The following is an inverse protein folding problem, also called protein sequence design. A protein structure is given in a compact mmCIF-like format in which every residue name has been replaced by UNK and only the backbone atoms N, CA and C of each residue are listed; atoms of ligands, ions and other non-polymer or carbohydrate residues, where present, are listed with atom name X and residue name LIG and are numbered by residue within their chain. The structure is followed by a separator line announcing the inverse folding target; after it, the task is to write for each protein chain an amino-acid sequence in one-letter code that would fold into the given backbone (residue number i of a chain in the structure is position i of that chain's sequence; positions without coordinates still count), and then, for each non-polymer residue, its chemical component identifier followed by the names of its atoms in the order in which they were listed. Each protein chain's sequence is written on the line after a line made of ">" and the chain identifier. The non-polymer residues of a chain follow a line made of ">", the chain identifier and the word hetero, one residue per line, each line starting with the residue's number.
data_IF_104663530591
#
_entry.id   IF_104663530591
#
_cell.length_a   1.000
_cell.length_b   1.000
_cell.length_c   1.000
_cell.angle_alpha   90.00
_cell.angle_beta   90.00
_cell.angle_gamma   90.00
#
_symmetry.space_group_name_H-M   'P 1'
#
loop_
_entity.id
_entity.type
_entity.pdbx_description
1 polymer ?
#
# COMPACT_ATOMS: atom_id res chain seq x y z
N UNK A 1 4.74 -14.10 -21.21
CA UNK A 1 3.63 -14.47 -19.87
C UNK A 1 4.02 -12.87 -19.32
N UNK A 2 3.41 -11.80 -19.74
CA UNK A 2 2.39 -10.66 -18.80
C UNK A 2 2.08 -11.16 -17.86
N UNK A 3 2.53 -11.17 -16.34
CA UNK A 3 1.80 -11.25 -15.28
C UNK A 3 0.82 -10.75 -15.08
N UNK A 4 -0.45 -10.69 -15.19
CA UNK A 4 -1.74 -10.05 -14.57
C UNK A 4 -1.62 -9.75 -12.76
N UNK A 5 -1.09 -8.51 -13.09
CA UNK A 5 -1.00 -8.05 -11.80
C UNK A 5 -2.24 -7.67 -10.45
N UNK A 6 -3.16 -7.69 -11.39
CA UNK A 6 -4.45 -7.40 -10.57
C UNK A 6 -4.70 -8.54 -9.79
N UNK A 7 -4.95 -9.70 -11.07
CA UNK A 7 -4.72 -11.64 -10.09
C UNK A 7 -4.02 -11.91 -8.91
N UNK A 8 -2.74 -11.34 -9.09
CA UNK A 8 -1.58 -11.79 -8.01
C UNK A 8 -1.31 -11.05 -6.91
N UNK A 9 -2.44 -9.63 -6.90
CA UNK A 9 -2.35 -8.81 -5.62
C UNK A 9 -4.02 -9.75 -4.71
N UNK A 10 -5.05 -9.65 -5.82
CA UNK A 10 -5.90 -10.28 -4.78
C UNK A 10 -6.01 -11.56 -4.62
N UNK A 11 -4.88 -12.26 -5.06
CA UNK A 11 -4.75 -13.98 -4.78
C UNK A 11 -3.88 -13.70 -3.34
N UNK A 12 -2.66 -13.07 -3.28
CA UNK A 12 -1.70 -12.76 -2.35
C UNK A 12 -2.56 -12.19 -1.09
N UNK A 13 -3.46 -11.70 -0.88
CA UNK A 13 -3.99 -10.77 -0.11
C UNK A 13 -5.27 -11.59 0.58
N UNK A 14 -5.73 -12.58 -0.23
CA UNK A 14 -7.52 -13.20 0.18
C UNK A 14 -7.73 -13.84 1.25
N UNK A 15 -6.17 -14.25 1.93
CA UNK A 15 -6.31 -14.54 3.13
C UNK A 15 -6.27 -13.60 4.35
N UNK A 16 -6.35 -12.33 4.25
CA UNK A 16 -6.56 -11.61 5.19
C UNK A 16 -7.96 -11.18 5.72
N UNK A 17 -7.70 -11.42 7.09
CA UNK A 17 -9.10 -11.12 7.87
C UNK A 17 -9.57 -9.64 8.09
N UNK A 18 -10.56 -9.56 8.07
CA UNK A 18 -10.96 -8.42 8.39
C UNK A 18 -10.56 -7.86 9.60
N UNK A 19 -9.48 -6.54 10.38
CA UNK A 19 -8.90 -5.99 11.12
C UNK A 19 -9.74 -5.98 12.37
N UNK A 20 -9.79 -6.16 13.52
CA UNK A 20 -10.43 -5.64 14.55
C UNK A 20 -10.60 -4.02 14.87
N UNK A 21 -8.72 -3.57 14.81
CA UNK A 21 -8.46 -2.60 15.36
C UNK A 21 -8.49 -1.28 14.19
N UNK A 22 -8.76 -0.62 13.53
CA UNK A 22 -8.57 0.44 12.41
C UNK A 22 -7.49 0.96 12.32
N UNK A 23 -7.00 1.76 13.62
CA UNK A 23 -6.21 2.97 13.83
C UNK A 23 -5.48 2.48 14.92
N UNK A 24 -4.53 3.19 15.38
CA UNK A 24 -3.42 2.74 16.40
C UNK A 24 -3.17 4.05 17.05
N UNK A 25 -3.16 5.21 16.89
CA UNK A 25 -2.79 6.45 17.21
C UNK A 25 -3.77 7.01 18.30
N UNK A 26 -3.48 7.38 19.58
CA UNK A 26 -4.15 8.52 20.46
C UNK A 26 -4.57 9.54 19.81
N UNK A 27 -3.60 10.45 19.08
CA UNK A 27 -2.99 11.30 18.59
C UNK A 27 -4.53 11.89 16.94
N UNK A 28 -4.79 10.80 16.68
CA UNK A 28 -5.68 11.71 15.97
C UNK A 28 -6.57 12.26 16.28
N UNK A 29 -7.01 13.20 15.20
CA UNK A 29 -7.94 14.14 14.98
C UNK A 29 -9.86 13.54 15.22
N UNK A 30 -10.61 14.03 15.06
CA UNK A 30 -11.70 13.31 14.85
C UNK A 30 -12.39 13.00 12.97
N UNK A 31 -11.56 14.41 12.12
CA UNK A 31 -11.68 13.62 10.95
C UNK A 31 -10.96 12.68 10.50
N UNK A 32 -9.46 12.44 11.24
CA UNK A 32 -9.13 11.55 10.80
C UNK A 32 -9.36 10.12 11.11
N UNK A 33 -10.57 10.08 12.17
CA UNK A 33 -10.76 9.03 13.00
C UNK A 33 -12.09 8.99 11.84
N UNK A 34 -12.55 9.55 11.59
CA UNK A 34 -13.66 9.54 10.59
C UNK A 34 -13.40 8.83 9.45
N UNK A 35 -12.25 9.36 8.39
CA UNK A 35 -12.22 8.95 7.52
C UNK A 35 -11.65 7.26 7.81
N UNK A 36 -10.83 6.95 8.41
CA UNK A 36 -10.17 5.46 8.77
C UNK A 36 -11.71 5.04 9.25
N UNK A 37 -12.76 4.66 9.65
CA UNK A 37 -14.13 4.36 10.26
C UNK A 37 -14.86 4.38 9.00
N UNK A 38 -14.78 5.60 8.12
CA UNK A 38 -15.38 5.72 6.75
C UNK A 38 -14.95 3.99 5.87
N UNK A 39 -13.61 3.48 5.62
CA UNK A 39 -13.28 2.67 4.99
C UNK A 39 -13.88 1.33 5.48
N UNK A 40 -14.68 1.10 6.76
CA UNK A 40 -15.47 0.49 6.93
C UNK A 40 -16.77 0.21 6.31
N UNK A 41 -17.28 1.00 5.71
CA UNK A 41 -18.75 1.08 4.50
C UNK A 41 -18.76 0.73 3.57
N UNK A 42 -17.54 0.28 2.94
CA UNK A 42 -17.02 0.08 1.82
C UNK A 42 -16.68 -1.48 1.84
N UNK A 43 -16.80 -2.34 0.46
CA UNK A 43 -16.50 -3.57 0.44
C UNK A 43 -14.80 -3.77 0.03
N UNK A 44 -13.94 -4.27 0.19
CA UNK A 44 -12.75 -4.12 0.32
C UNK A 44 -12.24 -3.48 -0.69
N UNK A 45 -12.29 -4.46 -2.00
CA UNK A 45 -11.95 -4.31 -3.50
C UNK A 45 -12.86 -3.11 -4.25
N UNK A 46 -13.92 -2.43 -3.38
CA UNK A 46 -15.21 -1.33 -4.47
C UNK A 46 -15.13 -0.32 -3.41
N UNK A 47 -13.76 0.46 -3.32
CA UNK A 47 -14.08 1.84 -2.09
C UNK A 47 -13.59 2.84 -3.62
N UNK A 48 -14.62 4.01 -3.29
CA UNK A 48 -14.92 4.55 -4.56
C UNK A 48 -13.70 5.43 -4.53
N UNK A 49 -13.52 5.86 -5.85
CA UNK A 49 -11.82 6.50 -6.08
C UNK A 49 -12.22 7.93 -5.69
N UNK A 50 -13.48 8.78 -5.63
CA UNK A 50 -13.36 9.87 -4.96
C UNK A 50 -13.13 9.90 -3.48
N UNK A 51 -13.64 8.67 -2.73
CA UNK A 51 -13.41 8.43 -1.56
C UNK A 51 -11.80 8.69 -1.19
N UNK A 52 -10.85 7.70 -2.08
CA UNK A 52 -9.73 7.45 -1.96
C UNK A 52 -8.57 9.02 -2.71
N UNK A 53 -9.12 9.59 -3.36
CA UNK A 53 -8.71 11.04 -3.72
C UNK A 53 -9.10 12.06 -2.53
N UNK A 54 -10.14 12.23 -1.77
CA UNK A 54 -10.21 13.11 -0.94
C UNK A 54 -10.21 12.52 0.77
N UNK A 55 -9.11 11.22 0.77
CA UNK A 55 -8.83 10.95 1.85
C UNK A 55 -7.71 9.99 1.94
N UNK A 56 -6.53 10.69 0.90
CA UNK A 56 -5.39 10.11 0.41
C UNK A 56 -4.30 9.49 1.71
N UNK A 57 -4.36 10.27 2.56
CA UNK A 57 -3.98 10.35 3.84
C UNK A 57 -4.43 8.83 5.02
N UNK A 58 -5.32 8.57 4.94
CA UNK A 58 -6.22 7.54 5.16
C UNK A 58 -5.40 6.28 5.39
N UNK A 59 -3.94 6.18 4.54
CA UNK A 59 -3.19 4.97 4.84
C UNK A 59 -1.97 5.25 5.82
N UNK A 60 -1.88 6.59 6.23
CA UNK A 60 -0.84 7.14 7.50
C UNK A 60 -1.50 6.65 8.63
N UNK A 61 -3.06 6.57 9.03
CA UNK A 61 -3.63 6.75 10.15
C UNK A 61 -4.32 5.15 10.63
N UNK A 62 -4.16 4.46 9.28
CA UNK A 62 -4.46 2.74 9.39
C UNK A 62 -3.51 2.04 10.85
N UNK A 63 -4.03 1.15 11.57
CA UNK A 63 -3.34 0.32 12.08
C UNK A 63 -2.45 -1.00 11.27
N UNK A 64 -1.65 -1.57 12.16
CA UNK A 64 -0.69 -2.45 10.94
C UNK A 64 -1.27 -3.10 10.17
N UNK A 65 -2.60 -3.87 11.05
CA UNK A 65 -3.03 -4.65 10.79
C UNK A 65 -4.26 -4.34 9.50
N UNK A 66 -5.18 -2.85 9.75
CA UNK A 66 -5.87 -2.80 9.12
C UNK A 66 -5.30 -1.70 7.47
N UNK A 67 -3.72 -1.42 7.29
CA UNK A 67 -2.81 -1.02 6.89
C UNK A 67 -2.98 -2.31 5.45
N UNK A 68 -2.52 -3.11 5.91
CA UNK A 68 -1.89 -4.90 5.42
C UNK A 68 -3.50 -5.05 4.74
N UNK A 69 -4.55 -4.98 5.49
CA UNK A 69 -5.95 -5.34 4.83
C UNK A 69 -6.22 -4.71 3.56
N UNK A 70 -6.35 -3.02 4.01
CA UNK A 70 -6.72 -2.13 2.92
C UNK A 70 -5.89 -2.24 1.82
N UNK A 71 -4.40 -1.91 2.13
CA UNK A 71 -3.40 -2.06 0.90
C UNK A 71 -3.46 -2.48 -0.97
N UNK A 72 -4.05 -3.73 -0.84
CA UNK A 72 -4.29 -4.53 -1.93
C UNK A 72 -5.36 -3.58 -3.27
N UNK A 73 -6.16 -3.26 -1.98
CA UNK A 73 -7.06 -1.95 -2.96
C UNK A 73 -6.79 -0.73 -3.25
N UNK A 74 -6.09 -0.14 -2.53
CA UNK A 74 -5.58 0.89 -2.83
C UNK A 74 -4.33 1.26 -3.96
N UNK A 75 -3.23 -0.32 -4.20
CA UNK A 75 -2.84 -0.36 -5.44
C UNK A 75 -3.39 -0.67 -6.19
N UNK A 76 -4.44 -1.63 -6.50
CA UNK A 76 -5.23 -1.57 -7.65
C UNK A 76 -6.20 -1.15 -7.82
N UNK A 77 -6.26 -0.22 -6.92
CA UNK A 77 -7.44 1.93 -7.63
C UNK A 77 -6.22 2.25 -8.45
N UNK A 78 -5.10 1.79 -8.34
CA UNK A 78 -4.02 2.93 -9.53
C UNK A 78 -3.73 2.23 -10.94
N UNK A 79 -4.65 0.60 -10.78
CA UNK A 79 -4.32 -0.29 -11.81
C UNK A 79 -5.69 0.25 -12.64
N UNK A 80 -7.29 0.12 -12.08
CA UNK A 80 -8.36 0.44 -12.33
C UNK A 80 -8.34 1.74 -12.80
N UNK A 81 -7.76 3.19 -12.92
CA UNK A 81 -8.14 4.80 -12.78
C UNK A 81 -6.42 4.86 -13.59
N UNK A 82 -5.91 5.31 -12.97
CA UNK A 82 -4.03 6.12 -12.87
C UNK A 82 -3.41 5.71 -11.98
N UNK A 83 -1.74 6.21 -12.53
CA UNK A 83 -1.13 5.75 -11.60
C UNK A 83 -0.91 6.71 -10.48
N UNK A 84 -1.35 8.31 -11.30
CA UNK A 84 -0.92 9.40 -10.39
C UNK A 84 -2.24 9.60 -9.03
N UNK A 85 -2.59 8.51 -8.61
CA UNK A 85 -3.96 8.38 -7.31
C UNK A 85 -2.82 9.42 -5.81
N UNK A 86 -3.17 10.09 -5.47
CA UNK A 86 -1.92 10.52 -4.23
C UNK A 86 -2.15 9.53 -2.95
N UNK A 87 -2.90 8.19 -2.84
CA UNK A 87 -3.05 7.57 -1.90
C UNK A 87 -1.53 6.69 -2.62
N UNK A 88 -1.45 6.48 -3.84
CA UNK A 88 -0.39 5.60 -4.41
C UNK A 88 0.90 6.36 -4.20
N UNK A 89 0.91 7.82 -4.28
CA UNK A 89 1.37 8.60 -4.17
C UNK A 89 2.20 8.28 -2.46
N UNK A 90 1.16 8.31 -2.00
CA UNK A 90 1.78 7.92 -0.40
C UNK A 90 2.28 6.66 -0.17
N UNK A 91 1.80 6.06 -0.69
CA UNK A 91 2.34 4.44 -0.48
C UNK A 91 3.94 4.12 -1.60
N UNK A 92 4.22 4.99 -2.36
CA UNK A 92 5.38 5.11 -2.54
C UNK A 92 6.21 6.17 -1.38
N UNK A 93 5.92 7.15 -1.03
CA UNK A 93 6.35 7.50 -0.44
C UNK A 93 7.21 6.66 0.80
N UNK A 94 5.92 5.75 1.46
CA UNK A 94 6.34 4.95 2.32
C UNK A 94 7.20 4.17 2.39
N UNK A 95 6.99 3.63 0.86
CA UNK A 95 8.31 2.72 0.43
C UNK A 95 9.97 3.31 -0.37
N UNK A 96 10.09 4.77 -0.50
CA UNK A 96 11.28 5.21 -1.21
C UNK A 96 11.29 5.39 0.55
N UNK A 97 12.54 4.62 0.55
CA UNK A 97 13.23 4.81 2.34
C UNK A 97 14.97 4.17 1.42
N UNK A 98 15.89 4.22 2.71
CA UNK A 98 16.87 3.98 2.22
C UNK A 98 16.70 2.31 2.44
N UNK A 99 17.90 1.72 1.67
CA UNK A 99 18.64 -0.22 1.85
C UNK A 99 18.82 -0.48 2.94
N UNK A 100 19.35 0.70 3.98
CA UNK A 100 19.73 0.10 5.04
C UNK A 100 18.59 -0.19 6.30
N UNK A 101 18.28 -1.70 6.27
CA UNK A 101 16.97 -1.41 7.30
C UNK A 101 17.15 -0.80 8.58
N UNK A 102 18.68 -0.56 9.02
CA UNK A 102 18.11 0.04 10.26
C UNK A 102 18.06 1.56 10.56
N UNK A 103 17.89 2.25 9.16
CA UNK A 103 17.19 3.38 9.15
C UNK A 103 15.75 3.48 9.00
N UNK A 104 14.99 2.20 8.89
CA UNK A 104 13.64 2.70 8.84
C UNK A 104 13.16 2.92 10.30
N UNK A 105 12.06 3.73 10.36
CA UNK A 105 11.14 4.37 11.49
C UNK A 105 10.00 3.02 11.66
N UNK A 106 10.19 3.17 13.02
CA UNK A 106 9.35 2.18 13.69
C UNK A 106 7.72 1.66 12.83
N UNK A 107 6.93 3.18 12.65
CA UNK A 107 5.82 3.38 11.67
C UNK A 107 5.86 2.07 10.63
N UNK A 108 7.37 2.11 10.00
CA UNK A 108 7.25 1.66 8.31
C UNK A 108 7.41 0.15 9.22
N UNK A 109 8.57 0.02 10.32
CA UNK A 109 8.29 -1.68 10.18
C UNK A 109 7.59 -2.34 10.54
N UNK A 110 6.34 -1.87 11.56
CA UNK A 110 5.31 -1.98 12.12
C UNK A 110 4.06 -2.49 11.32
N UNK A 111 4.34 -1.99 10.33
CA UNK A 111 3.19 -2.18 9.32
C UNK A 111 4.00 -3.08 7.75
N UNK A 112 4.94 -3.15 7.31
CA UNK A 112 5.49 -3.43 5.78
C UNK A 112 6.01 -5.14 6.43
N UNK A 113 6.39 -5.23 7.77
CA UNK A 113 7.08 -6.17 7.85
C UNK A 113 6.15 -7.38 8.45
N UNK A 114 4.73 -7.10 8.63
CA UNK A 114 3.29 -7.69 8.17
C UNK A 114 3.17 -8.55 7.10
N UNK A 115 3.68 -8.11 6.31
CA UNK A 115 3.43 -8.56 5.09
C UNK A 115 4.39 -9.75 4.71
N UNK A 116 3.19 -10.84 4.24
CA UNK A 116 3.56 -12.51 3.96
C UNK A 116 4.94 -11.90 2.44
N UNK A 117 5.81 -13.16 2.24
CA UNK A 117 6.94 -13.18 1.10
C UNK A 117 5.88 -12.94 0.02
N UNK A 118 4.56 -14.02 -0.21
CA UNK A 118 3.60 -14.02 -1.55
C UNK A 118 2.82 -12.35 -1.57
N UNK A 119 2.63 -11.57 -0.76
CA UNK A 119 1.71 -10.04 -0.68
C UNK A 119 2.77 -9.56 -0.79
N UNK A 120 4.47 -9.49 -0.17
CA UNK A 120 5.50 -8.81 -1.29
C UNK A 120 5.79 -8.69 -2.63
N UNK A 121 5.69 -10.36 -3.04
CA UNK A 121 6.20 -10.82 -4.63
C UNK A 121 5.37 -9.77 -5.35
N UNK A 122 3.37 -9.62 -4.77
CA UNK A 122 2.48 -8.85 -5.43
C UNK A 122 2.28 -7.69 -5.29
N UNK A 123 3.13 -7.02 -4.41
CA UNK A 123 3.83 -5.35 -4.31
C UNK A 123 4.87 -5.16 -5.21
N UNK A 124 6.05 -6.03 -5.44
CA UNK A 124 6.89 -6.22 -6.23
C UNK A 124 6.39 -6.09 -8.06
N UNK A 125 5.49 -7.09 -7.98
CA UNK A 125 4.61 -6.58 -9.71
C UNK A 125 4.17 -5.30 -9.53
N UNK A 126 3.54 -5.12 -8.52
CA UNK A 126 3.01 -3.33 -8.73
C UNK A 126 3.39 -2.53 -9.26
N UNK A 127 5.02 -2.23 -8.57
CA UNK A 127 5.66 -1.45 -8.46
C UNK A 127 6.72 -1.68 -10.04
N UNK A 128 6.69 -2.86 -10.38
CA UNK A 128 7.27 -3.14 -12.06
C UNK A 128 6.26 -2.52 -12.73
N UNK A 129 4.93 -2.59 -12.38
CA UNK A 129 3.79 -2.46 -13.66
C UNK A 129 3.77 -0.71 -13.55
N UNK A 130 4.38 0.24 -12.29
CA UNK A 130 4.22 1.34 -12.24
C UNK A 130 5.02 1.87 -13.62
N UNK A 131 6.57 0.89 -13.44
CA UNK A 131 7.76 1.44 -14.66
C UNK A 131 7.42 1.55 -15.93
N UNK A 132 6.36 0.99 -16.41
CA UNK A 132 5.97 0.61 -17.77
C UNK A 132 5.50 1.96 -18.20
N UNK A 133 6.69 2.08 -19.82
CA UNK A 133 7.19 3.26 -20.22
C UNK A 133 5.74 4.22 -21.00
N UNK A 134 4.85 3.81 -21.37
CA UNK A 134 4.17 4.82 -21.71
C UNK A 134 3.51 5.40 -21.29
N UNK A 135 3.36 5.40 -19.66
CA UNK A 135 3.05 6.90 -18.94
C UNK A 135 3.75 6.85 -17.52
N UNK A 136 4.99 8.07 -17.90
CA UNK A 136 6.38 7.64 -16.69
C UNK A 136 5.08 8.63 -15.63
N UNK A 137 4.73 8.22 -14.66
CA UNK A 137 4.07 8.78 -13.37
C UNK A 137 5.08 9.26 -12.44
N UNK A 138 6.38 8.37 -12.43
CA UNK A 138 7.11 8.57 -11.05
C UNK A 138 8.63 8.55 -11.04
N UNK A 139 9.64 9.35 -10.86
CA UNK A 139 10.66 9.06 -10.76
C UNK A 139 11.64 7.38 -10.87
N UNK A 140 12.17 7.25 -11.70
CA UNK A 140 12.73 5.67 -11.92
C UNK A 140 13.67 5.49 -10.85
N UNK A 141 14.34 6.17 -9.96
CA UNK A 141 15.39 6.30 -8.92
C UNK A 141 14.13 6.33 -7.50
N UNK A 142 12.68 7.13 -7.10
CA UNK A 142 11.98 6.06 -6.34
C UNK A 142 11.58 5.49 -6.10
N UNK A 143 10.98 4.59 -7.81
CA UNK A 143 10.88 3.49 -7.93
C UNK A 143 11.83 1.84 -7.88
N UNK A 144 13.19 2.12 -8.41
CA UNK A 144 14.14 1.46 -7.86
C UNK A 144 14.35 1.21 -6.48
N UNK A 145 14.36 2.43 -5.49
CA UNK A 145 14.42 2.71 -3.92
C UNK A 145 13.27 1.54 -3.48
N UNK A 146 12.10 1.92 -4.32
CA UNK A 146 10.42 1.28 -3.49
C UNK A 146 10.80 -0.45 -3.74
N UNK A 147 11.15 -0.66 -5.16
CA UNK A 147 11.69 -1.95 -5.44
C UNK A 147 12.98 -3.09 -4.67
N UNK A 148 13.80 -2.28 -4.02
CA UNK A 148 14.80 -2.61 -3.53
C UNK A 148 14.39 -2.58 -1.63
N UNK A 149 13.55 -1.88 -1.18
CA UNK A 149 13.05 -1.89 0.12
C UNK A 149 12.38 -3.22 0.23
N UNK A 150 11.41 -3.62 -1.24
CA UNK A 150 10.35 -4.92 -1.19
C UNK A 150 11.38 -5.85 -1.25
N UNK A 151 12.39 -5.63 -1.96
CA UNK A 151 13.27 -7.38 -1.95
C UNK A 151 14.12 -7.40 -0.65
N UNK A 152 14.38 -6.27 0.45
CA UNK A 152 15.08 -6.31 1.59
C UNK A 152 13.68 -6.99 2.32
N UNK A 153 12.72 -6.68 2.25
CA UNK A 153 11.70 -6.72 2.95
C UNK A 153 11.27 -8.47 2.86
N UNK A 154 11.13 -8.79 1.33
CA UNK A 154 11.04 -10.63 1.09
C UNK A 154 12.05 -11.39 2.13
N UNK A 155 13.34 -11.16 2.00
CA UNK A 155 15.06 -11.33 2.37
C UNK A 155 14.30 -11.62 3.88
N UNK A 156 13.77 -10.73 4.69
CA UNK A 156 13.13 -11.22 6.73
C UNK A 156 12.33 -12.15 6.25
N UNK A 157 11.93 -12.87 5.71
CA UNK A 157 10.52 -13.71 5.64
C UNK A 157 11.19 -15.45 5.26
#
# INVERSE_FOLDING_TARGET
>A
MTVDVPELIQKAFSNRKRPSNLYSSAELTGDEIEAVISLQKFDRYHVPISFLQANYDVVFWLSPEAFCYWLPEFVLASIKTEKTLLIVDSIIAMLDRSSNAEYWDDFFKTRWVLLSKEELEAMEGWVLWLTDSRDQAYDLAQLDRAFDVIGILKALK
#
